data_IF_296749114359
#
_entry.id   IF_296749114359
#
_cell.length_a   1.000
_cell.length_b   1.000
_cell.length_c   1.000
_cell.angle_alpha   90.00
_cell.angle_beta   90.00
_cell.angle_gamma   90.00
#
_symmetry.space_group_name_H-M   'P 1'
#
loop_
_entity.id
_entity.type
_entity.pdbx_description
1 polymer ?
#
# COMPACT_ATOMS: atom_id res chain seq x y z
N UNK A 1 -10.75 9.40 26.47
CA UNK A 1 -11.89 10.02 25.81
C UNK A 1 -12.20 9.31 24.45
N UNK A 2 -13.63 9.37 24.65
CA UNK A 2 -14.06 9.07 23.54
C UNK A 2 -14.18 10.24 22.69
N UNK A 3 -13.61 9.78 20.76
CA UNK A 3 -13.75 10.48 20.29
C UNK A 3 -15.18 10.46 18.77
N UNK A 4 -15.52 11.57 18.08
CA UNK A 4 -15.84 10.92 17.06
C UNK A 4 -15.44 11.41 16.01
N UNK A 5 -15.37 10.45 14.92
CA UNK A 5 -14.44 10.71 13.98
C UNK A 5 -14.95 10.48 12.75
N UNK A 6 -15.16 11.47 11.91
CA UNK A 6 -15.38 11.22 10.21
C UNK A 6 -14.02 11.21 9.47
N UNK A 7 -14.44 9.57 8.50
CA UNK A 7 -13.48 9.35 7.79
C UNK A 7 -13.98 9.58 6.36
N UNK A 8 -13.18 10.57 5.10
CA UNK A 8 -13.85 10.69 3.65
C UNK A 8 -13.02 10.03 2.83
N UNK A 9 -13.50 9.00 2.24
CA UNK A 9 -12.63 8.47 0.74
C UNK A 9 -13.43 8.84 -0.77
N UNK A 10 -12.43 8.36 -1.44
CA UNK A 10 -13.01 8.55 -3.19
C UNK A 10 -14.25 7.01 -3.30
N UNK A 11 -14.40 5.95 -3.06
CA UNK A 11 -15.30 5.18 -2.92
C UNK A 11 -14.46 3.53 -1.91
N UNK A 12 -15.63 2.95 -1.94
CA UNK A 12 -15.18 1.71 -1.11
C UNK A 12 -14.63 0.80 -1.87
N UNK A 13 -13.73 0.44 -1.85
CA UNK A 13 -12.57 -0.22 -3.02
C UNK A 13 -11.12 -0.96 -2.25
N UNK A 14 -11.34 -1.99 -2.85
CA UNK A 14 -10.27 -3.18 -2.55
C UNK A 14 -8.85 -1.97 -2.87
N UNK A 15 -8.43 -1.09 -2.64
CA UNK A 15 -7.31 -0.37 -2.93
C UNK A 15 -6.43 0.33 -1.66
N UNK A 16 -5.22 0.32 -1.28
CA UNK A 16 -4.23 0.70 -0.40
C UNK A 16 -4.51 1.75 0.75
N UNK A 17 -5.16 3.22 -0.03
CA UNK A 17 -5.59 4.06 0.89
C UNK A 17 -6.84 3.41 1.70
N UNK A 18 -7.88 3.03 1.22
CA UNK A 18 -8.54 2.20 1.81
C UNK A 18 -8.78 1.55 2.71
N UNK A 19 -7.55 0.25 2.23
CA UNK A 19 -7.47 -0.72 3.61
C UNK A 19 -7.03 0.36 4.76
N UNK A 20 -6.11 1.41 4.42
CA UNK A 20 -5.58 2.05 5.85
C UNK A 20 -6.22 2.45 6.62
N UNK A 21 -7.79 2.94 5.52
CA UNK A 21 -9.09 3.45 6.53
C UNK A 21 -9.87 2.65 7.28
N UNK A 22 -10.09 1.44 6.48
CA UNK A 22 -10.47 -0.11 7.12
C UNK A 22 -9.56 -0.39 8.46
N UNK A 23 -8.47 -0.31 8.62
CA UNK A 23 -7.85 -0.42 9.60
C UNK A 23 -8.17 0.39 10.58
N UNK A 24 -7.75 1.88 10.34
CA UNK A 24 -8.20 2.79 11.28
C UNK A 24 -9.52 3.13 11.82
N UNK A 25 -10.40 2.54 11.01
CA UNK A 25 -11.65 2.66 11.52
C UNK A 25 -12.04 0.96 12.41
N UNK A 26 -11.45 0.20 12.43
CA UNK A 26 -10.91 -1.28 12.98
C UNK A 26 -10.86 -0.96 14.09
N UNK A 27 -9.60 -0.07 14.44
CA UNK A 27 -8.76 0.09 15.31
C UNK A 27 -9.25 1.17 16.46
N UNK A 28 -9.89 1.90 16.01
CA UNK A 28 -10.67 3.51 16.49
C UNK A 28 -12.04 2.75 17.13
N UNK A 29 -13.00 1.73 16.80
CA UNK A 29 -13.89 0.92 17.38
C UNK A 29 -13.98 0.47 18.33
N UNK A 30 -13.14 -0.53 18.32
CA UNK A 30 -12.05 -1.48 19.16
C UNK A 30 -11.31 -0.63 20.42
N UNK A 31 -11.52 0.42 20.16
CA UNK A 31 -11.19 1.04 21.26
C UNK A 31 -12.24 2.51 21.91
N UNK A 32 -13.21 2.37 21.66
CA UNK A 32 -14.96 2.71 21.92
C UNK A 32 -14.54 4.21 21.06
N UNK A 33 -13.90 4.34 20.41
CA UNK A 33 -14.49 5.84 19.60
C UNK A 33 -15.15 5.85 18.45
N UNK A 34 -16.40 6.86 17.98
CA UNK A 34 -17.39 6.37 17.28
C UNK A 34 -16.65 7.26 15.81
N UNK A 35 -16.97 6.05 15.20
CA UNK A 35 -16.45 6.20 13.03
C UNK A 35 -17.69 6.17 12.77
N UNK A 36 -17.77 7.16 11.47
CA UNK A 36 -18.17 7.31 10.25
C UNK A 36 -17.48 7.50 8.91
N UNK A 37 -17.98 6.58 7.94
CA UNK A 37 -17.48 6.97 6.65
C UNK A 37 -17.97 7.50 5.48
N UNK A 38 -17.89 8.61 4.92
CA UNK A 38 -17.89 9.15 3.77
C UNK A 38 -17.28 8.99 2.64
N UNK A 39 -18.06 8.42 1.43
CA UNK A 39 -17.65 8.86 0.16
C UNK A 39 -18.19 8.50 -0.80
N UNK A 40 -17.89 8.80 -1.92
CA UNK A 40 -18.73 9.91 -2.83
C UNK A 40 -18.66 8.48 -4.33
N UNK A 41 -18.24 7.85 -4.56
CA UNK A 41 -17.95 6.77 -5.55
C UNK A 41 -18.83 5.66 -5.48
N UNK A 42 -20.04 4.99 -6.45
CA UNK A 42 -20.19 3.71 -6.45
C UNK A 42 -18.61 2.65 -6.01
N UNK A 43 -18.81 1.60 -5.36
CA UNK A 43 -17.45 0.53 -4.73
C UNK A 43 -17.91 -0.45 -3.49
N UNK A 44 -18.36 -1.63 -3.82
CA UNK A 44 -18.93 -2.29 -2.54
C UNK A 44 -18.32 -3.44 -2.16
N UNK A 45 -16.25 -3.36 -2.41
CA UNK A 45 -15.46 -4.32 -2.69
C UNK A 45 -14.68 -4.28 -0.85
N UNK A 46 -15.36 -3.18 -0.13
CA UNK A 46 -14.67 -2.97 1.28
C UNK A 46 -15.57 -2.55 2.43
N UNK A 47 -16.02 -3.48 3.73
CA UNK A 47 -16.96 -3.14 4.20
C UNK A 47 -16.47 -2.40 5.20
N UNK A 48 -17.26 -1.31 6.43
CA UNK A 48 -16.44 -0.90 7.73
C UNK A 48 -17.77 -1.68 8.92
N UNK A 49 -16.86 -1.74 9.75
CA UNK A 49 -17.71 -2.06 11.12
C UNK A 49 -18.93 -0.80 11.52
N UNK A 50 -18.71 0.67 10.69
CA UNK A 50 -19.53 1.87 11.26
C UNK A 50 -20.53 2.03 9.91
N UNK A 51 -20.84 3.65 10.82
CA UNK A 51 -21.54 3.45 9.68
C UNK A 51 -21.04 4.26 8.44
N UNK A 52 -21.47 3.83 7.33
CA UNK A 52 -21.09 4.46 6.02
C UNK A 52 -22.49 5.67 5.05
N UNK A 53 -21.70 6.49 4.76
CA UNK A 53 -22.77 7.13 3.64
C UNK A 53 -21.66 7.52 2.65
N UNK A 54 -22.95 7.46 1.36
CA UNK A 54 -22.50 8.21 -0.03
C UNK A 54 -23.19 9.33 0.16
N UNK A 55 -21.96 10.18 -0.20
CA UNK A 55 -22.15 12.15 -0.16
C UNK A 55 -22.11 12.43 -2.07
N UNK A 56 -23.08 12.91 -2.33
CA UNK A 56 -22.64 14.20 -3.41
C UNK A 56 -21.32 15.25 -3.17
N UNK A 57 -20.22 15.69 -4.29
CA UNK A 57 -19.43 16.61 -4.00
C UNK A 57 -19.94 17.91 -3.15
N UNK A 58 -21.03 18.64 -3.77
CA UNK A 58 -22.03 19.51 -3.63
C UNK A 58 -22.29 19.27 -1.82
N UNK A 59 -23.05 18.23 -1.43
CA UNK A 59 -23.26 18.10 -0.25
C UNK A 59 -22.68 18.09 1.05
N UNK A 60 -23.09 18.90 2.13
CA UNK A 60 -22.38 19.47 3.15
C UNK A 60 -22.64 18.39 4.17
N UNK A 61 -21.09 17.65 4.88
CA UNK A 61 -21.41 16.77 6.28
C UNK A 61 -21.48 17.81 7.37
N UNK A 62 -21.72 17.47 8.34
CA UNK A 62 -22.14 18.27 9.93
C UNK A 62 -20.64 18.18 10.19
N UNK A 63 -19.61 19.13 10.02
CA UNK A 63 -18.31 19.02 10.54
C UNK A 63 -18.29 19.40 12.19
N UNK A 64 -18.96 20.44 12.09
CA UNK A 64 -19.04 20.16 13.95
C UNK A 64 -19.32 19.48 14.72
N UNK A 65 -20.01 18.80 14.33
CA UNK A 65 -20.33 17.48 14.85
C UNK A 65 -19.42 16.18 14.99
N UNK A 66 -18.49 16.34 14.73
CA UNK A 66 -17.19 15.60 14.64
C UNK A 66 -15.94 16.33 15.69
N UNK A 67 -15.12 15.45 16.47
CA UNK A 67 -13.96 15.76 16.61
C UNK A 67 -12.63 15.90 15.71
N UNK A 68 -12.99 15.01 15.06
CA UNK A 68 -12.04 14.44 13.93
C UNK A 68 -12.33 14.16 12.47
N UNK A 69 -12.29 15.19 11.55
CA UNK A 69 -12.41 14.49 10.37
C UNK A 69 -11.40 14.34 9.58
N UNK A 70 -11.19 12.95 8.69
CA UNK A 70 -9.95 12.98 8.19
C UNK A 70 -10.06 12.16 6.87
N UNK A 71 -9.51 12.62 5.83
CA UNK A 71 -10.02 12.91 4.80
C UNK A 71 -9.07 11.72 4.08
N UNK A 72 -8.80 10.94 2.95
CA UNK A 72 -7.56 10.05 2.27
C UNK A 72 -8.08 10.26 0.60
N UNK A 73 -7.28 10.75 0.16
CA UNK A 73 -6.99 11.48 -1.45
C UNK A 73 -7.26 12.64 -1.99
N UNK A 74 -6.85 12.82 -3.26
CA UNK A 74 -7.38 14.08 -3.49
C UNK A 74 -8.87 14.31 -3.79
N UNK A 75 -10.13 13.69 -4.15
CA UNK A 75 -10.95 14.07 -3.93
C UNK A 75 -11.89 14.75 -2.86
N UNK A 76 -11.60 13.33 -1.49
CA UNK A 76 -11.48 14.33 -0.46
C UNK A 76 -10.85 15.33 0.49
N UNK A 77 -10.18 15.64 -0.16
CA UNK A 77 -9.26 16.86 0.29
C UNK A 77 -9.25 17.76 -0.16
N UNK A 78 -9.84 17.96 -1.37
CA UNK A 78 -10.62 19.22 -2.32
C UNK A 78 -11.99 19.46 -1.57
N UNK A 79 -12.54 17.88 -1.06
CA UNK A 79 -13.83 18.11 -0.67
C UNK A 79 -13.18 19.03 0.66
N UNK A 80 -12.70 18.56 1.80
CA UNK A 80 -12.52 19.30 2.62
C UNK A 80 -11.98 20.67 2.28
N UNK A 81 -11.51 21.05 1.60
CA UNK A 81 -10.82 22.27 0.99
C UNK A 81 -11.89 23.08 1.10
N UNK A 82 -13.00 22.80 0.19
CA UNK A 82 -13.87 23.83 -0.02
C UNK A 82 -15.38 23.97 1.15
N UNK A 83 -15.38 22.67 1.49
CA UNK A 83 -16.64 22.44 2.58
C UNK A 83 -16.20 22.69 4.66
N UNK A 84 -15.11 22.48 4.82
CA UNK A 84 -14.80 22.90 6.22
C UNK A 84 -14.85 24.58 6.16
N UNK A 85 -16.16 24.69 7.22
CA UNK A 85 -16.76 26.24 7.62
C UNK A 85 -15.27 26.88 8.30
N UNK A 86 -15.19 28.09 8.57
CA UNK A 86 -14.27 29.13 8.94
C UNK A 86 -14.43 28.53 10.53
N UNK A 87 -15.48 28.80 11.10
CA UNK A 87 -15.65 28.39 12.55
C UNK A 87 -15.73 26.57 12.66
N UNK A 88 -14.30 25.93 12.59
CA UNK A 88 -14.56 24.30 12.32
C UNK A 88 -14.14 24.15 13.59
N UNK A 89 -14.80 23.56 14.25
CA UNK A 89 -14.47 22.84 15.95
C UNK A 89 -13.80 21.31 15.56
N UNK A 90 -14.23 21.12 14.38
CA UNK A 90 -13.60 19.62 13.91
C UNK A 90 -12.23 20.03 13.61
N UNK A 91 -11.00 19.05 14.06
CA UNK A 91 -9.70 18.70 13.48
C UNK A 91 -9.59 18.32 12.18
N UNK A 92 -9.26 19.14 11.26
CA UNK A 92 -9.29 18.76 9.53
C UNK A 92 -7.76 18.07 9.11
N UNK A 93 -7.87 16.51 8.79
CA UNK A 93 -6.54 15.89 8.87
C UNK A 93 -6.51 15.36 7.64
N UNK A 94 -5.68 14.89 6.67
CA UNK A 94 -5.25 14.34 6.00
C UNK A 94 -4.15 13.30 5.81
N UNK A 95 -4.21 11.92 5.32
CA UNK A 95 -3.30 11.23 5.23
C UNK A 95 -3.05 11.06 3.56
N UNK A 96 -1.49 11.20 3.27
CA UNK A 96 -2.10 11.46 1.89
C UNK A 96 -0.53 9.76 1.66
N UNK A 97 -1.08 9.03 0.64
CA UNK A 97 -0.41 7.93 0.53
C UNK A 97 0.61 7.42 -0.38
N UNK A 98 0.58 8.52 -0.98
CA UNK A 98 1.87 8.39 -2.30
C UNK A 98 2.84 9.94 -2.41
N UNK A 99 3.66 9.51 -2.92
CA UNK A 99 4.56 10.60 -3.92
C UNK A 99 3.81 11.58 -4.73
N UNK A 100 2.61 11.95 -4.46
CA UNK A 100 1.72 12.76 -5.53
C UNK A 100 2.44 13.11 -6.59
N UNK A 101 3.37 14.18 -6.73
CA UNK A 101 4.27 14.64 -8.52
C UNK A 101 4.52 13.42 -9.19
N UNK A 102 5.43 12.73 -8.33
CA UNK A 102 6.40 11.70 -8.69
C UNK A 102 5.43 10.75 -9.27
N UNK A 103 4.13 10.16 -8.10
CA UNK A 103 3.43 8.71 -9.01
C UNK A 103 2.28 9.31 -9.99
N UNK A 104 2.28 10.52 -9.90
CA UNK A 104 1.63 11.16 -10.95
C UNK A 104 2.12 10.95 -12.48
N UNK A 105 3.31 11.19 -12.31
CA UNK A 105 4.44 10.96 -13.74
C UNK A 105 4.13 9.96 -14.26
N UNK A 106 4.07 8.55 -13.06
CA UNK A 106 3.91 7.35 -13.83
C UNK A 106 1.98 7.05 -14.59
N UNK A 107 1.23 7.64 -14.22
CA UNK A 107 -0.31 7.78 -14.71
C UNK A 107 -0.76 9.17 -16.07
N UNK A 108 0.09 9.96 -16.05
CA UNK A 108 -0.07 10.94 -16.53
C UNK A 108 1.12 11.93 -17.13
N UNK A 109 1.04 12.31 -18.63
CA UNK A 109 2.59 13.18 -18.85
C UNK A 109 2.71 14.14 -17.70
N UNK A 110 3.98 14.42 -17.73
CA UNK A 110 4.47 15.26 -16.75
C UNK A 110 4.00 16.71 -16.69
N UNK A 111 3.72 17.06 -17.40
CA UNK A 111 2.83 18.73 -17.29
C UNK A 111 1.77 18.28 -16.46
N UNK A 112 0.80 17.92 -16.86
CA UNK A 112 -0.61 17.21 -16.17
C UNK A 112 0.05 16.54 -14.46
N UNK A 113 0.86 16.12 -14.51
CA UNK A 113 1.11 15.45 -12.75
C UNK A 113 1.89 17.04 -12.44
N UNK A 114 2.33 17.79 -12.39
CA UNK A 114 2.53 18.70 -12.11
C UNK A 114 1.57 19.89 -11.52
N UNK A 115 0.65 20.16 -12.73
CA UNK A 115 -0.09 21.01 -12.45
C UNK A 115 -1.11 20.48 -11.50
N UNK A 116 -1.39 19.08 -11.32
CA UNK A 116 -3.11 18.49 -10.51
C UNK A 116 -2.26 18.35 -9.35
N UNK A 117 -0.47 17.98 -8.98
CA UNK A 117 0.16 17.72 -8.17
C UNK A 117 -0.14 18.53 -6.89
N UNK A 118 0.26 20.07 -7.97
CA UNK A 118 0.50 21.52 -7.08
C UNK A 118 -0.87 21.69 -6.62
N UNK A 119 -1.78 22.36 -7.82
CA UNK A 119 -3.24 22.23 -7.40
C UNK A 119 -3.78 21.21 -5.86
N UNK A 120 -3.17 20.06 -6.08
CA UNK A 120 -3.50 18.91 -4.70
C UNK A 120 -2.99 19.55 -4.01
N UNK A 121 -2.02 20.02 -3.50
CA UNK A 121 -0.95 20.40 -2.44
C UNK A 121 -1.41 21.83 -1.89
N UNK A 122 -1.50 22.32 -3.09
CA UNK A 122 -2.64 23.70 -2.46
C UNK A 122 -4.15 23.33 -2.04
N UNK A 123 -4.40 22.71 -1.89
CA UNK A 123 -5.92 21.83 -1.26
C UNK A 123 -5.55 21.79 0.40
N UNK A 124 -4.77 20.94 -0.06
CA UNK A 124 -4.19 20.72 1.74
C UNK A 124 -4.13 22.06 2.75
N UNK A 125 -3.94 22.69 1.98
CA UNK A 125 -3.36 24.14 3.26
C UNK A 125 -4.69 24.42 4.20
N UNK A 126 -6.04 23.87 3.50
CA UNK A 126 -6.39 23.89 4.87
C UNK A 126 -6.84 22.63 5.72
N UNK A 127 -6.16 22.25 5.71
CA UNK A 127 -6.35 21.29 6.72
C UNK A 127 -5.01 21.51 7.75
N UNK A 128 -5.76 20.85 8.94
CA UNK A 128 -4.56 20.81 10.62
C UNK A 128 -3.33 20.74 10.23
N UNK A 129 -3.42 19.31 9.98
CA UNK A 129 -2.25 18.23 9.97
C UNK A 129 -2.49 17.74 8.69
N UNK A 130 -0.92 17.57 8.21
CA UNK A 130 -0.73 16.40 7.00
C UNK A 130 -0.09 15.08 7.22
N UNK A 131 -0.40 14.09 7.36
CA UNK A 131 0.43 12.97 7.60
C UNK A 131 0.80 12.35 6.64
N UNK A 132 1.99 11.63 6.74
CA UNK A 132 2.49 10.96 5.58
C UNK A 132 2.60 9.95 5.71
N UNK A 133 3.19 8.81 5.45
CA UNK A 133 3.21 7.48 5.57
C UNK A 133 5.19 6.90 5.85
N UNK A 134 5.36 7.72 6.33
CA UNK A 134 7.33 7.62 6.33
C UNK A 134 7.85 9.10 6.85
N UNK A 135 9.40 8.86 7.04
CA UNK A 135 9.80 9.86 7.57
C UNK A 135 10.17 10.46 5.80
N UNK A 136 10.44 9.74 5.22
CA UNK A 136 11.38 10.08 3.44
C UNK A 136 9.91 10.92 2.91
N UNK A 137 8.81 10.75 2.48
CA UNK A 137 7.65 11.50 2.84
C UNK A 137 7.41 12.17 3.35
N UNK A 138 7.49 12.58 4.76
CA UNK A 138 7.23 13.70 5.23
C UNK A 138 8.58 14.79 5.06
N UNK A 139 9.84 14.65 4.63
CA UNK A 139 11.12 15.09 4.26
C UNK A 139 10.57 15.95 2.55
N UNK A 140 9.74 14.96 1.94
CA UNK A 140 9.28 15.06 0.72
C UNK A 140 8.32 16.53 0.79
N UNK A 141 7.17 15.93 1.51
CA UNK A 141 6.82 17.20 1.87
C UNK A 141 6.58 18.57 2.25
N UNK A 142 8.06 18.45 3.18
CA UNK A 142 8.44 19.91 3.37
C UNK A 142 8.62 20.48 2.33
N UNK A 143 8.86 20.32 1.42
CA UNK A 143 9.20 21.44 0.18
C UNK A 143 7.99 22.22 -0.05
N UNK A 144 6.95 21.82 0.64
CA UNK A 144 5.16 22.92 0.76
C UNK A 144 4.87 22.72 1.47
N UNK A 145 5.25 22.27 2.67
CA UNK A 145 4.41 22.46 4.20
C UNK A 145 5.30 22.89 5.14
N UNK A 146 5.23 23.57 6.36
CA UNK A 146 5.78 23.56 7.68
C UNK A 146 6.03 22.30 8.47
N UNK A 147 7.15 22.14 9.36
CA UNK A 147 7.32 21.18 9.87
C UNK A 147 6.19 21.11 10.84
N UNK A 148 5.79 22.19 11.50
CA UNK A 148 4.30 22.08 12.26
C UNK A 148 3.19 21.61 12.01
N UNK A 149 2.80 21.55 10.35
CA UNK A 149 1.75 20.93 9.67
C UNK A 149 1.90 19.44 9.53
N UNK A 150 3.21 19.12 9.26
CA UNK A 150 3.72 17.82 8.81
C UNK A 150 3.85 16.63 10.04
N UNK A 151 3.50 15.31 9.77
CA UNK A 151 3.56 14.25 10.70
C UNK A 151 3.46 13.05 10.12
N UNK A 152 4.42 12.09 10.43
CA UNK A 152 4.17 10.76 9.70
C UNK A 152 3.71 9.81 10.68
N UNK A 153 3.37 8.10 10.15
CA UNK A 153 2.35 7.61 10.73
C UNK A 153 2.70 6.17 9.51
N UNK A 154 3.60 5.52 10.10
CA UNK A 154 3.58 3.99 9.76
C UNK A 154 2.22 3.17 9.57
N UNK A 155 1.69 2.31 8.28
CA UNK A 155 0.44 1.55 8.27
C UNK A 155 1.07 0.35 9.19
N UNK A 156 -0.17 0.00 9.02
CA UNK A 156 -0.38 -1.25 9.69
C UNK A 156 -1.54 -2.08 8.62
N UNK A 157 -1.46 -3.37 8.37
CA UNK A 157 -2.29 -4.94 8.02
C UNK A 157 -2.21 -5.41 8.87
N UNK A 158 -3.82 -6.37 9.25
CA UNK A 158 -4.15 -7.59 10.05
C UNK A 158 -4.82 -8.00 9.07
N UNK A 159 -4.65 -9.33 8.50
CA UNK A 159 -4.80 -10.27 8.31
C UNK A 159 -4.84 -11.04 8.33
N UNK A 160 -6.05 -12.35 8.17
CA UNK A 160 -6.39 -14.05 8.85
C UNK A 160 -4.96 -14.29 8.16
N UNK A 161 -4.03 -15.11 8.84
CA UNK A 161 -3.42 -15.94 8.44
C UNK A 161 -4.23 -17.77 8.05
N UNK A 162 -4.94 -18.12 8.20
CA UNK A 162 -6.10 -19.47 8.16
C UNK A 162 -6.73 -19.01 6.54
N UNK A 163 -6.92 -17.62 5.81
CA UNK A 163 -7.07 -17.46 4.77
C UNK A 163 -6.64 -18.29 3.46
N UNK A 164 -7.27 -19.32 2.95
CA UNK A 164 -7.15 -20.26 1.98
C UNK A 164 -7.77 -19.44 0.52
N UNK A 165 -7.20 -19.98 -0.53
CA UNK A 165 -7.77 -20.26 -2.17
C UNK A 165 -8.25 -21.36 -1.99
N UNK A 166 -8.30 -21.27 -3.49
CA UNK A 166 -9.77 -22.51 -4.11
C UNK A 166 -8.96 -23.53 -4.40
N UNK A 167 -9.52 -24.83 -4.03
CA UNK A 167 -8.74 -26.39 -4.61
C UNK A 167 -8.19 -25.93 -5.84
N UNK A 168 -8.92 -25.12 -6.60
CA UNK A 168 -8.69 -25.26 -8.17
C UNK A 168 -7.09 -24.53 -8.55
N UNK A 169 -7.76 -23.17 -7.63
CA UNK A 169 -6.40 -22.24 -7.74
C UNK A 169 -5.23 -22.38 -7.25
N UNK A 170 -5.48 -23.46 -6.18
CA UNK A 170 -4.09 -24.54 -5.42
C UNK A 170 -3.50 -25.19 -6.48
N UNK A 171 -4.43 -26.25 -7.09
CA UNK A 171 -3.89 -27.11 -8.28
C UNK A 171 -3.35 -26.52 -9.25
N UNK A 172 -3.88 -25.76 -10.17
CA UNK A 172 -3.48 -25.10 -10.80
C UNK A 172 -1.59 -24.34 -10.45
N UNK A 173 -2.10 -24.02 -9.46
CA UNK A 173 -0.16 -23.41 -8.92
C UNK A 173 0.56 -24.89 -8.45
N UNK A 174 0.18 -25.19 -7.84
CA UNK A 174 0.89 -26.51 -7.52
C UNK A 174 1.82 -27.34 -8.47
N UNK A 175 0.41 -27.70 -9.39
CA UNK A 175 0.49 -28.17 -10.95
C UNK A 175 2.17 -27.31 -12.29
N UNK A 176 1.86 -25.99 -11.74
CA UNK A 176 2.49 -24.69 -12.59
C UNK A 176 4.05 -25.09 -12.03
N UNK A 177 3.78 -24.97 -10.41
CA UNK A 177 5.08 -25.04 -9.66
C UNK A 177 6.02 -25.87 -9.71
N UNK A 178 5.62 -27.79 -9.92
CA UNK A 178 6.51 -28.55 -9.53
C UNK A 178 7.50 -28.58 -8.58
N UNK A 179 8.70 -28.98 -9.00
CA UNK A 179 9.55 -28.94 -8.20
C UNK A 179 11.06 -27.58 -8.82
N UNK A 180 10.16 -26.08 -8.56
CA UNK A 180 10.79 -25.23 -8.94
C UNK A 180 10.44 -24.51 -7.58
N UNK A 181 11.46 -23.49 -7.61
CA UNK A 181 11.26 -22.00 -6.73
C UNK A 181 9.91 -20.73 -7.26
N UNK A 182 9.33 -21.19 -6.11
CA UNK A 182 8.40 -20.05 -6.67
C UNK A 182 8.40 -18.45 -6.31
N UNK A 183 8.39 -18.08 -7.38
CA UNK A 183 8.83 -16.13 -7.07
C UNK A 183 7.20 -15.67 -6.94
N UNK A 184 6.87 -15.33 -5.70
CA UNK A 184 5.17 -15.05 -6.13
C UNK A 184 5.07 -13.08 -5.94
N UNK A 185 4.53 -12.58 -6.20
CA UNK A 185 3.79 -10.96 -6.42
C UNK A 185 3.09 -10.66 -6.75
N UNK A 186 2.37 -9.90 -5.38
CA UNK A 186 1.21 -8.89 -5.62
C UNK A 186 0.91 -7.43 -5.59
N UNK A 187 0.50 -7.49 -7.18
CA UNK A 187 0.49 -5.97 -7.51
C UNK A 187 -0.32 -5.18 -8.21
N UNK A 188 -0.81 -4.04 -8.08
CA UNK A 188 -1.32 -3.78 -9.80
C UNK A 188 -0.14 -3.80 -10.95
N UNK A 189 -0.58 -4.36 -12.26
CA UNK A 189 0.44 -4.32 -12.97
C UNK A 189 0.49 -3.27 -13.57
N UNK A 190 1.47 -2.08 -13.10
CA UNK A 190 1.78 -0.94 -13.63
C UNK A 190 3.67 -0.63 -13.90
N UNK A 191 3.91 -0.36 -14.53
CA UNK A 191 5.30 0.23 -14.54
C UNK A 191 6.47 0.27 -13.55
N UNK A 192 5.37 1.06 -12.26
CA UNK A 192 6.11 1.78 -11.50
C UNK A 192 6.68 0.36 -10.50
N UNK A 193 5.36 -0.51 -10.94
CA UNK A 193 5.94 -2.13 -9.67
C UNK A 193 6.82 -2.53 -10.73
N UNK A 194 7.45 -2.59 -11.25
CA UNK A 194 8.78 -3.38 -11.76
C UNK A 194 8.83 -4.71 -11.96
N UNK A 195 7.61 -5.12 -12.35
CA UNK A 195 7.70 -6.67 -12.75
C UNK A 195 8.29 -7.11 -14.18
N UNK A 196 8.92 -6.23 -14.59
CA UNK A 196 9.37 -6.28 -15.47
C UNK A 196 10.75 -6.71 -15.04
N UNK A 197 11.43 -6.59 -14.35
CA UNK A 197 12.94 -7.01 -13.76
C UNK A 197 12.62 -8.69 -13.78
N UNK A 198 11.57 -8.78 -12.92
CA UNK A 198 11.88 -10.10 -11.98
C UNK A 198 11.56 -11.15 -13.55
N UNK A 199 10.39 -10.83 -14.52
CA UNK A 199 10.83 -11.52 -16.20
C UNK A 199 12.08 -11.73 -17.01
N UNK A 200 13.30 -10.59 -16.34
CA UNK A 200 14.37 -10.36 -17.45
C UNK A 200 15.28 -11.74 -16.22
N UNK A 201 15.18 -11.21 -14.55
CA UNK A 201 16.07 -11.85 -13.86
C UNK A 201 15.71 -13.43 -13.81
N UNK A 202 14.46 -14.20 -14.76
CA UNK A 202 14.01 -15.69 -15.14
C UNK A 202 15.27 -15.97 -16.36
N UNK A 203 15.82 -15.38 -16.56
CA UNK A 203 16.91 -15.47 -17.97
C UNK A 203 18.07 -16.59 -17.20
N UNK A 204 18.40 -16.30 -15.86
CA UNK A 204 19.48 -16.47 -15.17
C UNK A 204 19.04 -17.59 -14.04
N UNK A 205 17.67 -17.51 -13.90
CA UNK A 205 17.14 -18.51 -12.84
C UNK A 205 16.52 -19.86 -13.52
N UNK A 206 17.16 -21.16 -13.62
CA UNK A 206 16.29 -22.01 -14.30
C UNK A 206 15.47 -22.71 -13.38
N UNK A 207 15.68 -22.77 -12.27
CA UNK A 207 14.50 -23.86 -11.35
C UNK A 207 13.63 -22.46 -10.88
N UNK A 208 13.59 -21.53 -10.91
CA UNK A 208 12.64 -20.35 -10.57
C UNK A 208 11.86 -20.54 -11.45
N UNK A 209 10.36 -20.32 -11.27
CA UNK A 209 8.84 -19.34 -11.87
C UNK A 209 8.57 -18.69 -10.72
N UNK A 210 8.11 -17.29 -11.64
CA UNK A 210 6.76 -16.65 -11.32
C UNK A 210 5.60 -16.60 -11.44
N UNK A 211 4.93 -16.28 -10.38
CA UNK A 211 3.66 -16.24 -9.77
C UNK A 211 3.14 -14.94 -10.59
N UNK A 212 2.61 -14.42 -10.70
CA UNK A 212 2.09 -12.68 -10.64
C UNK A 212 0.43 -13.22 -10.21
N UNK A 213 -0.18 -12.39 -9.29
CA UNK A 213 -1.05 -11.85 -8.97
C UNK A 213 -1.69 -10.75 -9.03
N UNK A 214 -2.44 -10.00 -9.59
CA UNK A 214 -2.88 -8.67 -9.67
C UNK A 214 -3.32 -8.62 -11.88
N UNK A 215 -3.95 -7.17 -11.77
CA UNK A 215 -4.25 -6.49 -12.89
C UNK A 215 -3.74 -5.37 -13.80
N UNK A 216 -4.01 -4.88 -14.26
CA UNK A 216 -3.33 -3.68 -14.69
C UNK A 216 -2.98 -3.24 -15.89
N UNK A 217 -2.52 -1.92 -16.67
CA UNK A 217 -2.73 -1.33 -17.46
C UNK A 217 -0.77 -2.08 -18.37
N UNK A 218 -0.14 -2.61 -17.73
CA UNK A 218 1.18 -3.53 -18.17
C UNK A 218 0.84 -4.11 -18.38
N UNK A 219 0.20 -5.18 -18.09
CA UNK A 219 -0.26 -6.90 -18.20
C UNK A 219 -0.33 -7.13 -19.68
N UNK A 220 -0.20 -6.73 -20.85
CA UNK A 220 0.09 -7.50 -21.90
C UNK A 220 1.38 -6.92 -22.46
N UNK A 221 1.97 -5.71 -21.89
CA UNK A 221 3.08 -5.75 -22.14
C UNK A 221 4.70 -6.56 -21.47
N UNK A 222 3.53 -6.77 -19.99
CA UNK A 222 4.30 -8.03 -19.37
C UNK A 222 4.84 -9.26 -20.34
N UNK A 223 3.32 -9.92 -20.62
CA UNK A 223 3.36 -11.03 -21.27
C UNK A 223 4.02 -11.04 -22.57
N UNK A 224 4.02 -9.75 -23.23
CA UNK A 224 4.89 -9.54 -24.58
C UNK A 224 6.50 -9.82 -24.22
N UNK A 225 6.76 -9.44 -22.59
CA UNK A 225 8.02 -9.35 -22.76
C UNK A 225 8.69 -11.00 -22.37
N UNK A 226 7.70 -11.54 -21.46
CA UNK A 226 7.58 -13.26 -20.80
C UNK A 226 8.29 -14.11 -22.69
N UNK A 227 7.30 -13.65 -23.58
CA UNK A 227 7.46 -14.61 -25.14
C UNK A 227 8.72 -13.93 -25.77
N UNK A 228 9.21 -12.32 -25.15
CA UNK A 228 9.96 -12.48 -26.21
C UNK A 228 11.62 -12.82 -25.23
N UNK A 229 11.60 -12.84 -24.20
CA UNK A 229 12.43 -13.31 -23.58
C UNK A 229 12.65 -14.85 -23.32
N UNK A 230 11.43 -15.90 -23.90
CA UNK A 230 11.51 -17.36 -24.32
C UNK A 230 11.26 -17.80 -22.70
N UNK A 231 10.50 -17.19 -21.87
CA UNK A 231 10.32 -17.69 -20.60
C UNK A 231 8.76 -17.56 -19.83
N UNK A 232 7.91 -17.44 -21.32
CA UNK A 232 6.33 -17.79 -20.69
C UNK A 232 5.78 -18.88 -20.12
N UNK A 233 6.49 -20.13 -20.27
CA UNK A 233 5.91 -21.36 -19.64
C UNK A 233 6.66 -21.57 -18.46
N UNK A 234 7.45 -20.38 -17.76
CA UNK A 234 7.90 -19.89 -16.54
C UNK A 234 7.79 -19.13 -15.67
N UNK A 235 6.29 -17.95 -16.46
CA UNK A 235 5.74 -17.32 -16.19
C UNK A 235 4.17 -17.23 -15.70
N UNK A 236 3.16 -17.50 -14.43
CA UNK A 236 1.76 -17.82 -14.40
C UNK A 236 1.42 -16.55 -14.62
N UNK A 237 0.00 -15.68 -15.09
CA UNK A 237 -0.33 -14.85 -14.46
C UNK A 237 -1.96 -14.95 -13.87
N UNK A 238 -2.50 -14.98 -12.63
CA UNK A 238 -3.55 -15.35 -12.24
C UNK A 238 -4.69 -14.06 -12.06
N UNK A 239 -4.87 -13.56 -12.87
CA UNK A 239 -5.20 -12.38 -13.13
C UNK A 239 -6.05 -11.26 -11.39
N UNK A 240 -6.63 -10.78 -11.18
CA UNK A 240 -7.02 -9.81 -9.85
C UNK A 240 -7.67 -10.29 -9.31
N UNK A 241 -6.99 -11.06 -7.94
CA UNK A 241 -7.59 -11.86 -7.03
C UNK A 241 -8.21 -10.83 -5.96
N UNK A 242 -9.31 -10.97 -5.19
CA UNK A 242 -9.61 -9.87 -3.98
C UNK A 242 -8.49 -11.05 -3.17
N UNK A 243 -7.97 -10.09 -1.96
CA UNK A 243 -7.46 -10.51 -1.22
C UNK A 243 -6.12 -11.61 -1.83
N UNK A 244 -5.21 -11.07 -1.65
CA UNK A 244 -3.73 -11.75 -2.48
C UNK A 244 -3.47 -12.48 -1.99
N UNK A 245 -3.24 -11.74 -0.86
CA UNK A 245 -2.30 -12.17 0.89
C UNK A 245 -2.84 -13.65 0.80
N UNK A 246 -3.83 -14.22 0.24
CA UNK A 246 -3.95 -15.92 0.36
C UNK A 246 -3.35 -16.18 -0.20
N UNK A 247 -2.26 -15.46 -0.95
CA UNK A 247 -1.20 -16.69 -2.46
C UNK A 247 -0.07 -16.76 -1.37
N UNK A 248 0.04 -16.05 -0.21
CA UNK A 248 1.62 -16.12 0.00
C UNK A 248 1.78 -17.68 0.78
N UNK A 249 1.33 -18.35 1.46
CA UNK A 249 1.66 -19.46 1.49
C UNK A 249 2.23 -20.46 0.91
N UNK A 250 2.10 -20.41 -0.58
CA UNK A 250 2.51 -20.96 -1.48
C UNK A 250 3.49 -20.51 -2.14
N UNK A 251 3.93 -19.36 -1.85
CA UNK A 251 5.73 -18.52 -3.01
C UNK A 251 6.47 -19.27 -1.48
N UNK A 252 7.13 -19.14 -2.28
CA UNK A 252 8.82 -19.39 -1.57
C UNK A 252 9.41 -18.05 -1.40
N UNK A 253 9.39 -17.53 -2.09
CA UNK A 253 10.28 -15.85 -2.01
C UNK A 253 8.93 -14.97 -2.53
N UNK A 254 8.55 -13.94 -1.76
CA UNK A 254 7.51 -13.22 -2.29
C UNK A 254 8.80 -11.82 -2.65
N UNK A 255 8.37 -11.04 -3.79
CA UNK A 255 9.03 -10.36 -4.17
C UNK A 255 8.82 -8.94 -4.43
N UNK A 256 9.21 -7.79 -4.19
CA UNK A 256 8.78 -6.21 -4.35
C UNK A 256 9.44 -5.47 -5.01
N UNK A 257 9.97 -5.40 -6.55
CA UNK A 257 10.51 -5.06 -7.57
C UNK A 257 9.96 -3.58 -7.89
N UNK A 258 9.28 -2.73 -7.20
CA UNK A 258 8.84 -1.66 -7.23
C UNK A 258 9.88 -0.79 -7.10
N UNK A 259 9.70 0.38 -8.64
CA UNK A 259 10.33 1.69 -8.14
C UNK A 259 9.92 2.48 -7.91
N UNK A 260 9.10 2.59 -7.17
CA UNK A 260 8.01 3.76 -5.95
C UNK A 260 7.25 2.91 -5.54
N UNK A 261 6.79 3.37 -4.31
CA UNK A 261 5.81 3.02 -3.35
C UNK A 261 5.69 3.87 -2.05
N UNK A 262 3.99 3.62 -1.85
CA UNK A 262 4.16 4.76 -0.51
C UNK A 262 4.35 4.36 0.82
N UNK A 263 3.91 3.13 0.70
CA UNK A 263 4.41 2.26 1.93
C UNK A 263 4.87 0.74 1.80
N UNK A 264 4.44 0.37 0.73
CA UNK A 264 4.14 -0.99 0.51
C UNK A 264 3.51 -2.00 1.60
N UNK A 265 2.00 -1.89 1.34
CA UNK A 265 1.19 -2.88 2.55
C UNK A 265 1.71 -4.21 2.43
N UNK A 266 2.22 -4.66 1.10
CA UNK A 266 2.29 -5.92 0.63
C UNK A 266 3.63 -6.69 1.38
N UNK A 267 4.60 -5.83 1.86
CA UNK A 267 5.81 -6.38 2.52
C UNK A 267 5.18 -6.76 4.40
N UNK A 268 4.17 -5.81 4.50
CA UNK A 268 3.52 -6.00 5.73
C UNK A 268 2.45 -7.59 5.90
N UNK A 269 1.79 -7.60 4.28
CA UNK A 269 0.98 -9.05 4.27
C UNK A 269 2.65 -10.12 4.15
N UNK A 270 3.72 -9.89 3.74
CA UNK A 270 5.01 -10.77 3.90
C UNK A 270 5.18 -11.61 5.15
N UNK A 271 6.01 -10.28 6.24
CA UNK A 271 5.98 -10.15 7.04
C UNK A 271 5.23 -10.74 8.18
N UNK A 272 3.35 -10.65 7.93
CA UNK A 272 2.32 -11.68 8.58
C UNK A 272 2.62 -12.94 8.39
N UNK A 273 3.06 -13.43 7.14
CA UNK A 273 2.72 -15.15 6.75
C UNK A 273 4.48 -15.53 6.70
N UNK A 274 5.07 -14.94 7.45
CA UNK A 274 6.65 -15.23 7.45
C UNK A 274 7.86 -15.62 6.09
N UNK A 275 7.37 -14.72 5.07
CA UNK A 275 7.82 -14.64 3.64
C UNK A 275 9.30 -14.13 3.89
N UNK A 276 9.96 -14.72 3.36
CA UNK A 276 11.27 -14.54 2.76
C UNK A 276 11.33 -13.46 1.96
N UNK A 277 11.39 -12.34 1.79
CA UNK A 277 10.96 -11.28 1.22
C UNK A 277 12.39 -10.73 0.46
N UNK A 278 12.54 -10.16 -0.80
CA UNK A 278 13.36 -9.49 -1.87
C UNK A 278 12.71 -8.21 -2.17
N UNK A 279 13.06 -7.11 -2.35
CA UNK A 279 12.68 -5.87 -2.81
C UNK A 279 13.58 -4.75 -2.81
N UNK A 280 13.38 -3.53 -3.90
CA UNK A 280 14.27 -3.02 -4.15
C UNK A 280 15.06 -2.23 -3.40
N UNK A 281 16.00 -1.34 -3.24
CA UNK A 281 16.91 -0.63 -2.50
C UNK A 281 16.36 0.84 -2.60
N UNK A 282 15.10 1.08 -2.58
CA UNK A 282 14.18 2.23 -2.43
C UNK A 282 13.95 2.87 -1.58
N UNK A 283 13.98 3.97 -1.05
CA UNK A 283 14.25 4.93 0.15
C UNK A 283 12.86 4.26 1.14
N UNK A 284 11.96 4.16 0.65
CA UNK A 284 10.79 4.04 1.68
C UNK A 284 11.06 2.48 2.58
N UNK A 285 11.70 1.49 1.21
CA UNK A 285 11.27 0.13 2.11
C UNK A 285 12.99 -0.15 2.81
N UNK A 286 13.88 1.01 2.45
CA UNK A 286 15.10 1.33 3.49
C UNK A 286 14.58 1.97 4.85
N UNK A 287 13.85 2.20 5.10
CA UNK A 287 13.18 3.06 6.37
C UNK A 287 12.36 1.91 6.81
N UNK A 288 11.28 1.00 6.29
CA UNK A 288 10.92 0.34 6.95
C UNK A 288 11.70 -1.17 7.47
N UNK A 289 12.47 -1.61 6.58
CA UNK A 289 13.15 -2.80 7.26
C UNK A 289 14.65 -2.70 6.58
N UNK A 290 15.55 -3.45 7.35
CA UNK A 290 17.27 -3.21 6.88
C UNK A 290 17.49 -5.10 6.72
N UNK A 291 18.68 -5.49 6.24
CA UNK A 291 19.09 -6.40 5.61
C UNK A 291 19.24 -7.46 6.45
N UNK A 292 18.70 -7.66 7.73
CA UNK A 292 18.59 -8.75 8.85
C UNK A 292 17.09 -9.31 8.59
N UNK A 293 16.35 -8.37 7.48
CA UNK A 293 14.88 -8.90 7.91
C UNK A 293 14.36 -9.13 5.98
N UNK A 294 15.11 -8.51 5.13
CA UNK A 294 14.68 -8.66 3.78
C UNK A 294 16.40 -8.68 2.69
N UNK A 295 16.29 -9.25 1.67
CA UNK A 295 17.44 -9.31 0.73
C UNK A 295 16.66 -8.13 0.09
N UNK A 296 17.62 -6.89 -0.18
CA UNK A 296 17.34 -6.09 -1.38
C UNK A 296 18.09 -5.69 -2.45
N UNK A 297 17.98 -5.79 -3.68
CA UNK A 297 18.79 -5.53 -4.61
C UNK A 297 18.46 -3.81 -5.24
N UNK A 298 19.85 -3.70 -5.91
CA UNK A 298 19.76 -2.89 -6.61
C UNK A 298 19.02 -2.20 -7.82
N UNK A 299 17.89 -1.17 -7.55
CA UNK A 299 17.07 -1.06 -8.76
C UNK A 299 17.30 -0.76 -10.04
N UNK A 300 16.74 -1.51 -11.22
CA UNK A 300 16.98 -1.60 -12.62
C UNK A 300 18.37 -2.48 -13.03
N UNK A 301 18.89 -3.48 -11.63
CA UNK A 301 20.17 -4.20 -11.93
C UNK A 301 19.64 -5.61 -11.51
N UNK A 302 19.63 -5.72 -12.59
CA UNK A 302 19.03 -7.49 -13.18
C UNK A 302 20.19 -8.86 -12.41
N UNK A 303 21.67 -7.97 -12.47
CA UNK A 303 22.62 -8.85 -11.81
C UNK A 303 22.37 -9.16 -10.48
N UNK A 304 22.12 -8.04 -9.37
CA UNK A 304 21.64 -7.78 -8.33
C UNK A 304 20.53 -8.22 -7.61
N UNK A 305 19.03 -8.29 -8.66
CA UNK A 305 18.26 -8.94 -8.41
C UNK A 305 18.44 -10.17 -8.42
N UNK A 306 18.60 -11.13 -9.32
CA UNK A 306 19.13 -12.23 -9.22
C UNK A 306 19.79 -13.12 -8.18
N UNK A 307 21.09 -12.28 -7.34
CA UNK A 307 21.73 -13.04 -6.27
C UNK A 307 20.65 -12.40 -5.07
N UNK A 308 19.76 -11.43 -5.35
CA UNK A 308 18.87 -11.41 -3.98
C UNK A 308 17.69 -12.42 -3.48
N UNK A 309 17.57 -12.52 -5.21
CA UNK A 309 16.80 -13.82 -5.09
C UNK A 309 17.34 -15.52 -4.48
N UNK A 310 18.24 -15.48 -5.06
CA UNK A 310 19.16 -16.96 -4.38
C UNK A 310 19.47 -16.63 -3.28
N UNK A 311 19.79 -15.93 -2.51
CA UNK A 311 20.48 -15.15 -0.96
C UNK A 311 19.05 -15.68 -0.30
N UNK A 312 17.78 -15.17 -0.86
CA UNK A 312 16.65 -15.37 -0.28
C UNK A 312 15.96 -16.59 0.01
N UNK A 313 16.79 -17.29 -0.99
CA UNK A 313 16.55 -18.71 -0.69
C UNK A 313 16.46 -19.78 0.08
N UNK A 314 17.74 -19.23 0.49
CA UNK A 314 19.14 -20.12 1.40
C UNK A 314 18.83 -18.83 2.77
N UNK A 315 18.08 -18.09 3.06
CA UNK A 315 17.98 -17.26 4.16
C UNK A 315 16.37 -17.71 4.91
N UNK A 316 16.20 -18.91 5.47
CA UNK A 316 14.87 -19.18 6.13
C UNK A 316 14.66 -18.20 6.99
N UNK A 317 15.55 -17.60 8.10
CA UNK A 317 15.13 -16.77 8.81
C UNK A 317 15.33 -15.63 8.59
N UNK A 318 15.00 -15.18 7.58
CA UNK A 318 14.55 -13.54 6.93
C UNK A 318 13.10 -13.44 7.21
N UNK A 319 11.97 -14.23 7.20
CA UNK A 319 10.69 -14.08 7.44
C UNK A 319 10.59 -14.01 8.77
N UNK A 320 10.89 -14.83 9.51
CA UNK A 320 10.95 -14.30 11.30
C UNK A 320 11.47 -13.14 11.80
N UNK A 321 12.27 -12.47 11.04
CA UNK A 321 13.27 -11.66 11.40
C UNK A 321 12.14 -10.16 10.39
N UNK A 322 11.57 -10.52 9.89
CA UNK A 322 10.86 -9.88 9.24
C UNK A 322 9.29 -9.92 10.10
N UNK A 323 8.92 -10.29 10.45
CA UNK A 323 7.36 -11.01 11.52
C UNK A 323 8.00 -10.40 12.50
N UNK A 324 9.01 -10.23 13.23
CA UNK A 324 9.27 -9.65 14.74
C UNK A 324 9.44 -8.35 14.51
N UNK A 325 9.75 -7.34 13.04
CA UNK A 325 9.52 -6.38 12.66
C UNK A 325 8.26 -5.54 12.78
N UNK A 326 7.32 -6.03 12.49
CA UNK A 326 6.12 -6.00 12.35
C UNK A 326 5.86 -6.08 13.68
N UNK A 327 5.65 -7.23 14.33
CA UNK A 327 5.12 -6.80 15.41
C UNK A 327 5.64 -5.67 16.24
N UNK A 328 6.83 -5.33 16.50
CA UNK A 328 7.46 -4.55 17.21
C UNK A 328 7.38 -3.14 16.34
N UNK A 329 6.90 -2.79 15.34
CA UNK A 329 6.52 -1.44 14.84
C UNK A 329 5.34 -1.30 13.92
N UNK A 330 4.58 -2.07 13.20
CA UNK A 330 3.59 -2.41 12.33
C UNK A 330 2.83 -2.96 12.71
N UNK A 331 2.73 -3.39 13.90
CA UNK A 331 1.20 -4.39 14.23
C UNK A 331 -0.19 -2.82 14.64
N UNK A 332 -1.31 -3.69 14.63
CA UNK A 332 -2.17 -2.86 15.16
C UNK A 332 -2.19 -1.84 15.84
N UNK A 333 -1.88 -2.25 17.49
CA UNK A 333 -1.31 -1.81 18.37
C UNK A 333 -0.88 -0.35 18.34
N UNK A 334 0.48 -0.25 17.33
CA UNK A 334 1.35 0.19 16.99
C UNK A 334 0.51 1.21 16.16
N UNK A 335 -0.15 1.02 15.58
CA UNK A 335 -0.89 1.69 13.99
C UNK A 335 -1.41 3.08 15.12
N UNK A 336 -2.95 1.86 15.66
CA UNK A 336 -3.56 2.94 16.82
C UNK A 336 -2.79 3.53 17.51
N UNK A 337 -1.74 3.27 18.57
CA UNK A 337 -1.33 4.50 19.44
C UNK A 337 -0.64 5.84 18.11
N UNK A 338 0.23 5.43 17.64
CA UNK A 338 0.42 6.09 16.51
C UNK A 338 -0.69 7.43 16.04
N UNK A 339 -1.77 6.98 15.25
CA UNK A 339 -2.83 7.80 15.23
C UNK A 339 -3.71 8.30 16.33
N UNK A 340 -3.48 8.18 17.45
CA UNK A 340 -4.66 8.58 18.28
C UNK A 340 -3.47 9.57 19.01
N UNK A 341 -2.26 9.11 19.14
CA UNK A 341 -1.12 10.72 19.41
C UNK A 341 -1.45 11.95 18.03
N UNK A 342 -1.69 11.36 17.41
CA UNK A 342 -1.31 12.33 16.42
C UNK A 342 -3.23 13.48 16.77
N UNK A 343 -4.40 12.35 16.87
CA UNK A 343 -5.53 13.18 16.62
C UNK A 343 -5.63 14.09 18.50
N UNK A 344 -4.76 13.52 19.18
CA UNK A 344 -5.04 14.40 20.47
C UNK A 344 -4.01 15.15 20.64
N UNK A 345 -2.71 15.57 19.60
CA UNK A 345 -2.11 16.71 20.01
C UNK A 345 -2.22 17.56 18.90
N UNK A 346 -3.22 17.56 18.04
CA UNK A 346 -3.51 18.42 17.22
C UNK A 346 -3.77 20.29 17.39
#
# INVERSE_FOLDING_TARGET
MTMNIAYIVPKLVNQGPVNVVQELVKQMMQHQHTCTVYYFDEGNEVTFPCRTSRIRFRERIPFNSYDIIHSHGLRPDVYVFFHKPFRCKAKCITTVHNYVIQDFSYQYNKCTAYIVGNLWMWSLCRHDKIVTLSKDAEKYYSKWFSVKKLTFAYNTRDIPVDASITDNEESQILSFKRNSILIGVNAALTDRKGIDQLIEALLYLESYKLLIVGEGKSKEALQKLSHKKKVSDRVLFMGYKKDAYRFLPLYDIFALPSRSEGFGLTLLEAAIYHKSVVCSNIPIFKELVDDTQVEFFELENIESLVKAIVNATQLKSLGESLYKQYELKYSPKCFYNRYLKIYLFI
#
